data_IF_455572451432
#
_entry.id   IF_455572451432
#
_cell.length_a   1.000
_cell.length_b   1.000
_cell.length_c   1.000
_cell.angle_alpha   90.00
_cell.angle_beta   90.00
_cell.angle_gamma   90.00
#
_symmetry.space_group_name_H-M   'P 1'
#
loop_
_entity.id
_entity.type
_entity.pdbx_description
1 polymer ?
#
# COMPACT_ATOMS: atom_id res chain seq x y z
N UNK A 1 -6.21 15.38 -32.87
CA UNK A 1 -6.00 15.53 -31.46
C UNK A 1 -6.97 14.49 -30.52
N UNK A 2 -6.54 13.41 -30.24
CA UNK A 2 -7.00 12.51 -29.37
C UNK A 2 -6.95 12.43 -27.65
N UNK A 3 -7.77 13.25 -27.14
CA UNK A 3 -7.98 13.52 -25.62
C UNK A 3 -7.87 12.14 -25.34
N UNK A 4 -6.90 11.60 -23.96
CA UNK A 4 -6.51 10.98 -23.31
C UNK A 4 -7.79 11.08 -22.51
N UNK A 5 -9.09 11.03 -22.17
CA UNK A 5 -9.87 11.05 -21.05
C UNK A 5 -9.04 9.76 -20.43
N UNK A 6 -8.32 10.41 -19.43
CA UNK A 6 -7.61 10.26 -18.00
C UNK A 6 -8.48 10.07 -17.18
N UNK A 7 -9.56 8.88 -17.27
CA UNK A 7 -10.41 8.18 -16.07
C UNK A 7 -9.68 7.74 -15.75
N UNK A 8 -8.88 8.94 -14.53
CA UNK A 8 -8.96 8.93 -13.24
C UNK A 8 -9.47 8.10 -12.36
N UNK A 9 -10.28 6.61 -12.62
CA UNK A 9 -10.84 5.91 -11.82
C UNK A 9 -10.40 6.32 -10.29
N UNK A 10 -11.23 7.14 -9.52
CA UNK A 10 -11.45 6.99 -8.29
C UNK A 10 -11.05 5.90 -7.58
N UNK A 11 -9.76 5.34 -7.19
CA UNK A 11 -9.13 4.47 -6.90
C UNK A 11 -9.70 4.04 -5.29
N UNK A 12 -10.38 3.33 -5.12
CA UNK A 12 -10.42 3.14 -3.28
C UNK A 12 -9.51 3.82 -2.58
N UNK A 13 -9.55 3.88 -1.75
CA UNK A 13 -8.36 4.49 -0.81
C UNK A 13 -7.33 3.15 -0.60
N UNK A 14 -7.93 2.02 -0.55
CA UNK A 14 -7.31 0.68 -0.59
C UNK A 14 -6.38 0.35 -1.61
N UNK A 15 -7.02 0.69 -3.09
CA UNK A 15 -5.99 0.62 -4.33
C UNK A 15 -5.11 1.37 -3.96
N UNK A 16 -5.23 2.54 -3.81
CA UNK A 16 -4.05 3.88 -3.46
C UNK A 16 -2.87 3.18 -2.97
N UNK A 17 -3.49 2.48 -2.05
CA UNK A 17 -2.67 2.13 -0.52
C UNK A 17 -1.74 1.15 -1.44
N UNK A 18 -2.07 0.24 -1.52
CA UNK A 18 -1.95 -1.03 -2.56
C UNK A 18 -0.95 -0.56 -4.12
N UNK A 19 -1.05 0.26 -4.61
CA UNK A 19 -0.22 0.97 -5.53
C UNK A 19 0.79 1.52 -4.74
N UNK A 20 0.46 2.42 -4.25
CA UNK A 20 1.80 3.06 -3.11
C UNK A 20 2.82 2.12 -2.72
N UNK A 21 2.11 0.63 -2.19
CA UNK A 21 2.56 -0.11 -1.44
C UNK A 21 4.23 -0.48 -2.35
N UNK A 22 3.20 -1.31 -3.57
CA UNK A 22 3.79 -2.17 -4.94
C UNK A 22 4.87 -0.83 -5.42
N UNK A 23 4.74 0.53 -5.27
CA UNK A 23 5.88 1.66 -5.90
C UNK A 23 6.78 1.54 -5.17
N UNK A 24 6.71 1.73 -3.74
CA UNK A 24 7.84 1.69 -2.48
C UNK A 24 8.36 0.23 -2.81
N UNK A 25 7.80 -0.84 -3.11
CA UNK A 25 9.24 -2.35 -3.30
C UNK A 25 9.67 -2.56 -4.79
N UNK A 26 9.48 -1.83 -5.40
CA UNK A 26 9.87 -1.52 -7.05
C UNK A 26 10.77 -0.71 -6.86
N UNK A 27 10.95 0.44 -6.02
CA UNK A 27 11.76 1.07 -5.77
C UNK A 27 12.93 0.76 -4.64
N UNK A 28 12.76 0.28 -3.36
CA UNK A 28 13.51 -0.80 -2.86
C UNK A 28 14.40 -1.72 -3.90
N UNK A 29 13.92 -2.28 -4.79
CA UNK A 29 14.15 -3.58 -4.91
C UNK A 29 15.31 -2.90 -6.32
N UNK A 30 14.76 -1.37 -7.10
CA UNK A 30 15.85 -0.49 -7.81
C UNK A 30 17.17 -0.17 -6.66
N UNK A 31 17.37 -0.02 -5.88
CA UNK A 31 18.10 0.12 -4.73
C UNK A 31 18.52 -1.05 -4.09
N UNK A 32 18.25 -1.87 -4.39
CA UNK A 32 19.02 -3.32 -3.73
C UNK A 32 19.17 -3.29 -2.51
N UNK A 33 17.62 -2.98 -1.46
CA UNK A 33 17.36 -3.21 -0.14
C UNK A 33 16.65 -4.94 -0.20
N UNK A 34 17.14 -5.49 0.60
CA UNK A 34 16.67 -6.78 0.31
C UNK A 34 15.39 -7.11 1.82
N UNK A 35 15.92 -6.29 2.72
CA UNK A 35 15.54 -6.41 4.24
C UNK A 35 14.29 -4.88 4.02
N UNK A 36 12.89 -5.22 4.17
CA UNK A 36 11.70 -4.35 4.49
C UNK A 36 11.28 -4.73 5.70
N UNK A 37 10.76 -3.92 6.66
CA UNK A 37 9.38 -3.88 7.07
C UNK A 37 8.70 -2.88 6.75
N UNK A 38 7.82 -3.29 6.38
CA UNK A 38 6.30 -2.56 5.95
C UNK A 38 5.26 -2.29 6.94
N UNK A 39 5.46 -1.11 7.30
CA UNK A 39 4.69 -0.63 8.78
C UNK A 39 3.19 0.17 7.82
N UNK A 40 1.79 -0.27 8.33
CA UNK A 40 0.26 0.21 7.18
C UNK A 40 -0.49 0.72 8.73
N UNK A 41 -1.14 1.85 8.65
CA UNK A 41 -2.49 1.45 9.33
C UNK A 41 -3.69 1.16 9.05
N UNK A 42 -3.33 0.78 7.98
CA UNK A 42 -4.62 -0.31 6.83
C UNK A 42 -4.65 -1.29 7.32
N UNK A 43 -5.12 -1.66 7.99
CA UNK A 43 -5.73 -3.23 8.60
C UNK A 43 -6.36 -4.02 7.24
N UNK A 44 -6.63 -3.27 6.04
CA UNK A 44 -7.53 -3.95 5.03
C UNK A 44 -6.64 -4.33 4.12
N UNK A 45 -5.25 -3.68 4.27
CA UNK A 45 -3.82 -3.97 3.47
C UNK A 45 -3.45 -5.61 3.98
N UNK A 46 -3.52 -5.37 4.78
CA UNK A 46 -2.32 -6.40 6.31
C UNK A 46 -3.52 -7.51 5.45
N UNK A 47 -4.84 -7.62 5.64
CA UNK A 47 -6.00 -8.76 5.36
C UNK A 47 -6.11 -9.20 3.38
N UNK A 48 -5.81 -7.97 3.16
CA UNK A 48 -5.50 -8.46 1.59
C UNK A 48 -4.16 -9.20 1.11
N UNK A 49 -3.13 -9.05 2.04
CA UNK A 49 -1.76 -9.53 1.49
C UNK A 49 -2.11 -11.69 2.97
N UNK A 50 -2.65 -11.30 4.05
CA UNK A 50 -3.10 -12.38 4.24
C UNK A 50 -3.99 -13.50 4.22
N UNK A 51 -5.60 -13.29 3.45
CA UNK A 51 -6.69 -13.80 3.41
C UNK A 51 -6.86 -13.66 1.47
N UNK A 52 -6.09 -13.49 0.08
CA UNK A 52 -5.72 -13.03 -0.50
C UNK A 52 -7.14 -13.57 -1.56
N UNK A 53 -7.65 -14.51 -1.26
CA UNK A 53 -9.08 -15.07 -1.75
C UNK A 53 -10.41 -14.26 -1.51
N UNK A 54 -10.19 -13.26 -0.90
CA UNK A 54 -11.36 -12.75 -0.28
C UNK A 54 -11.81 -11.39 -0.94
N UNK A 55 -10.43 -11.27 -2.03
CA UNK A 55 -9.86 -9.80 -2.74
C UNK A 55 -10.00 -10.11 -3.94
N UNK A 56 -11.16 -10.11 -4.60
CA UNK A 56 -11.20 -10.76 -6.13
C UNK A 56 -10.73 -9.23 -7.01
N UNK A 57 -11.24 -8.21 -6.73
CA UNK A 57 -10.79 -6.95 -6.98
C UNK A 57 -9.48 -6.28 -7.17
N UNK A 58 -8.67 -7.41 -6.42
CA UNK A 58 -6.97 -7.05 -6.14
C UNK A 58 -6.43 -7.51 -6.67
N UNK A 59 -6.58 -8.57 -7.66
CA UNK A 59 -6.05 -10.09 -8.23
C UNK A 59 -4.34 -9.38 -8.85
N UNK A 60 -4.72 -8.15 -10.09
CA UNK A 60 -3.79 -7.54 -10.58
C UNK A 60 -2.80 -6.96 -8.98
N UNK A 61 -2.85 -6.69 -8.57
CA UNK A 61 -2.40 -5.55 -7.30
C UNK A 61 -1.18 -6.82 -6.83
N UNK A 62 -2.47 -7.95 -6.67
CA UNK A 62 -1.90 -9.01 -5.51
C UNK A 62 -0.70 -9.79 -6.68
N UNK A 63 -0.63 -9.76 -7.71
CA UNK A 63 0.76 -10.83 -8.61
C UNK A 63 1.47 -9.78 -8.64
N UNK A 64 1.45 -8.54 -9.12
CA UNK A 64 2.62 -7.46 -8.95
C UNK A 64 2.97 -7.49 -7.18
N UNK A 65 2.22 -7.31 -6.33
CA UNK A 65 3.03 -7.31 -5.11
C UNK A 65 3.93 -8.59 -4.67
N UNK A 66 2.99 -10.13 -4.95
CA UNK A 66 3.81 -11.13 -5.07
C UNK A 66 5.36 -11.55 -5.06
N UNK A 67 5.10 -10.82 -6.74
CA UNK A 67 6.48 -10.94 -7.91
C UNK A 67 7.41 -9.77 -7.22
N UNK A 68 6.73 -8.67 -6.65
CA UNK A 68 8.18 -8.11 -5.78
C UNK A 68 8.25 -8.36 -4.51
N UNK A 69 7.25 -9.22 -3.73
CA UNK A 69 7.65 -10.15 -2.42
C UNK A 69 9.12 -11.01 -2.42
N UNK A 70 8.94 -11.64 -3.54
CA UNK A 70 10.36 -12.88 -3.45
C UNK A 70 11.40 -12.29 -3.89
N UNK A 71 11.57 -10.76 -4.19
CA UNK A 71 12.70 -9.90 -3.85
C UNK A 71 13.42 -9.62 -2.54
N UNK A 72 12.22 -9.87 -1.86
CA UNK A 72 12.91 -9.09 -0.32
C UNK A 72 12.28 -10.18 1.04
N UNK A 73 13.54 -10.49 1.59
CA UNK A 73 13.71 -12.01 2.46
C UNK A 73 14.87 -11.43 3.63
N UNK A 74 14.22 -11.18 5.00
CA UNK A 74 12.84 -11.65 5.10
C UNK A 74 11.94 -10.41 4.41
N UNK A 75 10.58 -10.69 4.49
CA UNK A 75 9.86 -9.87 4.38
C UNK A 75 8.65 -9.72 5.41
N UNK A 76 8.21 -8.42 6.69
CA UNK A 76 7.35 -8.33 7.03
C UNK A 76 6.21 -7.16 7.08
N UNK A 77 4.99 -7.25 7.21
CA UNK A 77 4.03 -6.47 6.68
C UNK A 77 3.39 -6.23 8.59
N UNK A 78 3.28 -4.98 8.97
CA UNK A 78 2.75 -5.07 10.12
C UNK A 78 1.42 -3.71 10.19
N UNK A 79 0.50 -4.22 11.13
CA UNK A 79 -0.78 -3.02 10.74
C UNK A 79 -0.36 -2.63 12.07
N UNK A 80 -0.01 -0.86 12.38
CA UNK A 80 0.54 0.32 13.41
C UNK A 80 -0.85 1.18 13.62
N UNK A 81 -1.62 0.75 14.76
CA UNK A 81 -2.92 1.81 14.66
C UNK A 81 -2.31 2.75 15.17
N UNK A 82 -2.87 3.99 14.64
CA UNK A 82 -2.86 5.19 13.96
C UNK A 82 -2.51 6.11 15.41
N UNK A 83 -3.53 5.96 16.58
CA UNK A 83 -3.41 5.73 17.97
C UNK A 83 -1.60 6.53 18.39
N UNK A 84 -0.33 5.50 17.78
CA UNK A 84 0.79 5.47 18.11
C UNK A 84 1.19 6.75 17.43
N UNK A 85 0.83 7.14 16.22
CA UNK A 85 0.88 8.45 15.33
C UNK A 85 0.89 9.64 16.10
N UNK A 86 1.90 10.10 17.38
CA UNK A 86 1.88 11.04 17.92
C UNK A 86 1.88 12.75 17.28
N UNK A 87 2.28 12.25 15.99
CA UNK A 87 2.09 13.53 14.84
C UNK A 87 0.95 13.66 13.88
N UNK A 88 0.38 12.79 13.35
CA UNK A 88 -1.19 12.91 12.35
C UNK A 88 -2.22 13.21 13.52
N UNK A 89 -2.41 13.38 14.86
CA UNK A 89 -3.39 13.64 15.21
C UNK A 89 -3.80 15.62 15.90
N UNK A 90 -2.17 15.96 15.23
CA UNK A 90 -1.62 17.50 15.33
C UNK A 90 -2.45 18.37 14.18
N UNK A 91 -2.36 17.52 12.65
CA UNK A 91 -2.67 17.83 11.64
C UNK A 91 -4.56 18.11 11.50
N UNK A 92 -4.74 17.01 11.65
CA UNK A 92 -6.40 16.78 11.61
C UNK A 92 -7.21 17.62 12.26
N UNK A 93 -6.70 18.15 13.78
CA UNK A 93 -7.42 19.05 14.08
C UNK A 93 -7.58 20.28 13.91
N UNK A 94 -6.81 20.49 13.10
CA UNK A 94 -6.64 21.84 12.23
C UNK A 94 -7.62 22.26 10.78
N UNK A 95 -8.15 21.27 10.84
CA UNK A 95 -9.09 21.21 9.57
C UNK A 95 -10.67 21.57 9.90
N UNK A 96 -10.83 21.63 11.20
CA UNK A 96 -12.26 21.95 11.61
C UNK A 96 -11.92 23.07 12.80
N UNK A 97 -11.82 24.09 11.97
CA UNK A 97 -12.66 25.78 12.32
C UNK A 97 -13.20 26.77 10.92
#
# INVERSE_FOLDING_TARGET
MMGAMSIRRILSPLHAECEALIWAMKCMKTLRISEVVVATECSQLVKMVSTPSEWPAFTKHKEEFLRCKIFFHPFTIQHIPMAQSTMTDKLTQGAKN
#
